data_IF_823538371753
#
_entry.id   IF_823538371753
#
_cell.length_a   1.000
_cell.length_b   1.000
_cell.length_c   1.000
_cell.angle_alpha   90.00
_cell.angle_beta   90.00
_cell.angle_gamma   90.00
#
_symmetry.space_group_name_H-M   'P 1'
#
loop_
_entity.id
_entity.type
_entity.pdbx_description
1 polymer ?
#
# COMPACT_ATOMS: atom_id res chain seq x y z
N UNK A 1 -4.00 7.45 -13.12
CA UNK A 1 -2.93 7.99 -12.71
C UNK A 1 -3.18 9.08 -12.45
N UNK A 2 -2.79 9.84 -11.30
CA UNK A 2 -2.26 10.99 -10.69
C UNK A 2 -0.74 11.51 -10.47
N UNK A 3 -0.19 13.10 -10.42
CA UNK A 3 1.00 13.54 -10.13
C UNK A 3 0.09 13.78 -8.42
N UNK A 4 1.37 13.31 -7.34
CA UNK A 4 1.02 13.98 -6.10
C UNK A 4 0.53 15.04 -6.23
N UNK A 5 -0.67 15.59 -5.46
CA UNK A 5 -1.20 16.77 -5.16
C UNK A 5 -2.18 17.75 -5.99
N UNK A 6 -2.22 16.53 -7.38
CA UNK A 6 -2.31 17.11 -8.60
C UNK A 6 -1.97 18.13 -9.44
N UNK A 7 0.04 18.26 -9.10
CA UNK A 7 0.80 18.84 -9.30
C UNK A 7 1.71 18.26 -10.33
N UNK A 8 2.36 18.52 -11.31
CA UNK A 8 2.69 18.04 -12.35
C UNK A 8 4.51 18.01 -11.92
N UNK A 9 4.59 18.79 -11.70
CA UNK A 9 6.22 18.37 -10.92
C UNK A 9 6.36 17.37 -10.27
N UNK A 10 5.90 17.40 -9.44
CA UNK A 10 5.75 16.68 -8.43
C UNK A 10 5.81 15.00 -9.08
N UNK A 11 5.60 14.40 -9.86
CA UNK A 11 5.48 13.64 -11.36
C UNK A 11 6.93 13.32 -11.76
N UNK A 12 7.50 14.87 -12.02
CA UNK A 12 8.85 14.94 -12.30
C UNK A 12 9.90 14.66 -11.05
N UNK A 13 9.27 14.56 -10.19
CA UNK A 13 10.23 14.39 -8.53
C UNK A 13 9.97 12.80 -8.24
N UNK A 14 8.31 12.51 -8.21
CA UNK A 14 8.44 11.30 -7.37
C UNK A 14 8.18 10.16 -8.13
N UNK A 15 7.28 10.64 -9.65
CA UNK A 15 6.89 9.80 -10.45
C UNK A 15 5.33 9.59 -10.12
N UNK A 16 4.58 9.07 -10.91
CA UNK A 16 3.26 8.95 -11.42
C UNK A 16 2.68 7.99 -10.14
N UNK A 17 1.38 8.33 -9.51
CA UNK A 17 0.92 7.66 -9.01
C UNK A 17 -0.44 6.65 -9.53
N UNK A 18 -0.44 5.80 -9.56
CA UNK A 18 -1.69 4.65 -10.07
C UNK A 18 -2.42 4.06 -9.31
N UNK A 19 -3.70 4.10 -9.91
CA UNK A 19 -4.40 3.08 -8.94
C UNK A 19 -4.56 1.70 -9.53
N UNK A 20 -4.43 0.59 -8.47
CA UNK A 20 -4.25 -0.77 -9.06
C UNK A 20 -5.06 -1.55 -10.18
N UNK A 21 -5.79 -0.71 -10.52
CA UNK A 21 -6.27 -0.78 -11.76
C UNK A 21 -5.38 -0.64 -13.06
N UNK A 22 -4.55 0.92 -13.10
CA UNK A 22 -3.99 0.92 -14.15
C UNK A 22 -2.89 0.08 -13.64
N UNK A 23 -2.21 -0.06 -12.62
CA UNK A 23 -0.88 -0.55 -12.70
C UNK A 23 -0.83 -1.96 -12.44
N UNK A 24 -1.98 -3.04 -12.83
CA UNK A 24 -1.97 -4.41 -12.81
C UNK A 24 -2.68 -4.64 -14.10
N UNK A 25 -2.95 -3.37 -15.05
CA UNK A 25 -3.92 -3.81 -16.41
C UNK A 25 -5.17 -4.24 -15.85
N UNK A 26 -5.56 -4.30 -14.38
CA UNK A 26 -6.86 -5.66 -14.30
C UNK A 26 -6.31 -6.68 -14.44
N UNK A 27 -5.31 -7.48 -14.61
CA UNK A 27 -4.69 -8.76 -13.80
C UNK A 27 -3.93 -9.31 -12.50
N UNK A 28 -4.79 -9.92 -11.88
CA UNK A 28 -4.32 -9.79 -10.49
C UNK A 28 -3.29 -11.35 -10.42
N UNK A 29 -2.65 -11.91 -11.72
CA UNK A 29 -1.82 -12.46 -11.65
C UNK A 29 -0.31 -12.00 -11.43
N UNK A 30 0.14 -13.18 -9.75
CA UNK A 30 1.59 -12.44 -9.55
C UNK A 30 2.50 -12.27 -10.73
N UNK A 31 3.67 -11.49 -10.66
CA UNK A 31 4.45 -10.63 -11.45
C UNK A 31 3.76 -10.17 -13.10
N UNK A 32 2.98 -10.45 -13.01
CA UNK A 32 2.22 -9.85 -14.00
C UNK A 32 2.60 -8.45 -15.02
N UNK A 33 3.33 -8.25 -15.85
CA UNK A 33 3.69 -7.04 -16.80
C UNK A 33 2.86 -6.15 -16.26
N UNK A 34 1.72 -5.66 -16.33
CA UNK A 34 0.78 -4.84 -15.93
C UNK A 34 1.12 -3.47 -16.60
N UNK A 35 1.43 -2.09 -16.21
CA UNK A 35 1.94 -1.15 -16.33
C UNK A 35 2.87 -0.88 -17.09
N UNK A 36 4.30 -2.56 -16.50
CA UNK A 36 5.69 -1.78 -17.35
C UNK A 36 5.93 -2.58 -18.74
N UNK A 37 6.88 -1.73 -18.74
CA UNK A 37 7.56 -2.22 -20.56
C UNK A 37 7.19 -3.80 -20.69
N UNK A 38 7.33 -4.46 -21.93
CA UNK A 38 7.58 -5.48 -22.68
C UNK A 38 8.96 -6.23 -21.55
N UNK A 39 9.14 -7.34 -21.03
CA UNK A 39 10.15 -8.01 -20.83
C UNK A 39 10.31 -7.42 -19.07
N UNK A 40 10.08 -6.81 -18.29
CA UNK A 40 9.53 -6.31 -17.09
C UNK A 40 8.11 -6.37 -16.72
N UNK A 41 8.36 -6.63 -15.28
CA UNK A 41 7.12 -6.79 -14.79
C UNK A 41 7.25 -5.87 -13.03
N UNK A 42 5.51 -5.92 -13.10
CA UNK A 42 5.80 -5.39 -11.13
C UNK A 42 5.84 -6.55 -10.31
N UNK A 43 6.72 -6.59 -9.09
CA UNK A 43 7.20 -6.74 -8.58
C UNK A 43 5.98 -7.65 -7.62
N UNK A 44 6.39 -8.61 -7.44
CA UNK A 44 5.79 -9.54 -5.86
C UNK A 44 5.53 -9.19 -4.80
N UNK A 45 5.14 -9.27 -3.82
CA UNK A 45 5.53 -8.95 -2.38
C UNK A 45 6.90 -9.81 -1.89
N UNK A 46 6.92 -11.09 -2.68
CA UNK A 46 8.79 -11.79 -2.51
C UNK A 46 10.04 -11.04 -3.01
N UNK A 47 9.34 -10.64 -4.43
CA UNK A 47 10.52 -9.94 -4.84
C UNK A 47 10.89 -8.42 -4.14
N UNK A 48 9.82 -7.69 -3.29
CA UNK A 48 9.88 -6.68 -2.47
C UNK A 48 10.77 -7.34 -1.14
N UNK A 49 10.57 -8.73 -1.02
CA UNK A 49 11.29 -9.16 0.18
C UNK A 49 12.76 -9.47 0.15
N UNK A 50 12.82 -10.10 -1.13
CA UNK A 50 14.30 -10.66 -1.59
C UNK A 50 15.00 -9.26 -2.22
N UNK A 51 14.17 -7.89 -2.73
CA UNK A 51 14.83 -7.04 -2.43
C UNK A 51 15.93 -6.15 -1.22
N UNK A 52 14.90 -6.18 -0.83
CA UNK A 52 15.42 -5.92 1.27
C UNK A 52 16.49 -6.58 1.82
N UNK A 53 15.85 -7.86 1.63
CA UNK A 53 17.00 -9.46 1.98
C UNK A 53 18.38 -8.84 1.31
N UNK A 54 18.62 -8.29 0.02
CA UNK A 54 19.91 -8.47 -0.70
C UNK A 54 21.36 -7.01 -0.51
N UNK A 55 20.05 -6.35 0.47
CA UNK A 55 20.72 -5.65 1.42
C UNK A 55 20.85 -5.03 3.14
N UNK A 56 20.69 -6.55 3.48
CA UNK A 56 20.60 -7.01 4.53
C UNK A 56 19.46 -6.60 5.46
N UNK A 57 18.51 -6.61 4.91
CA UNK A 57 17.18 -6.30 5.76
C UNK A 57 16.47 -6.84 5.53
N UNK A 58 15.27 -7.02 6.54
CA UNK A 58 13.93 -7.94 6.74
C UNK A 58 12.89 -7.03 7.04
N UNK A 59 11.64 -7.41 6.46
CA UNK A 59 10.79 -6.73 6.00
C UNK A 59 9.63 -6.61 7.68
N UNK A 60 9.06 -5.46 7.58
CA UNK A 60 8.81 -5.22 9.26
C UNK A 60 9.52 -5.30 10.41
N UNK A 61 10.80 -4.91 10.22
CA UNK A 61 11.70 -4.99 11.29
C UNK A 61 12.63 -3.30 11.20
N UNK A 62 12.62 -2.34 12.06
CA UNK A 62 12.87 -0.80 11.88
C UNK A 62 14.85 -0.96 11.72
N UNK A 63 15.11 0.29 11.27
CA UNK A 63 16.24 0.47 10.62
C UNK A 63 17.33 0.28 10.05
N UNK A 64 16.33 -0.76 8.78
CA UNK A 64 17.26 -2.04 8.04
C UNK A 64 16.71 -1.97 6.95
N UNK A 65 15.54 -0.78 6.42
CA UNK A 65 15.66 -0.63 5.28
C UNK A 65 16.38 0.28 4.05
N UNK A 66 17.41 1.05 4.79
CA UNK A 66 17.66 2.62 4.32
C UNK A 66 18.47 2.11 2.96
N UNK A 67 18.82 0.97 2.58
CA UNK A 67 19.37 0.23 1.06
C UNK A 67 18.52 0.50 0.00
N UNK A 68 17.31 0.45 0.39
CA UNK A 68 16.37 0.61 -0.76
C UNK A 68 16.19 1.70 -1.08
N UNK A 69 16.63 2.63 -0.57
CA UNK A 69 16.04 4.42 -0.54
C UNK A 69 17.20 5.17 -1.08
N UNK A 70 16.70 6.52 -2.12
CA UNK A 70 17.27 7.02 -3.07
C UNK A 70 17.82 7.52 -1.89
N UNK A 71 19.82 8.41 -2.22
CA UNK A 71 20.42 8.90 -1.87
C UNK A 71 20.16 10.65 -2.06
N UNK A 72 19.37 11.05 -3.21
CA UNK A 72 18.75 12.16 -3.42
C UNK A 72 18.19 12.98 -1.89
N UNK A 73 18.11 13.08 -0.98
CA UNK A 73 17.70 13.12 0.83
C UNK A 73 16.41 14.05 0.11
N UNK A 74 14.90 13.21 0.02
CA UNK A 74 13.85 14.05 -0.40
C UNK A 74 12.72 13.26 1.15
N UNK A 75 13.46 12.45 1.38
CA UNK A 75 13.07 11.77 3.01
C UNK A 75 13.11 13.11 3.74
N UNK A 76 12.22 13.14 4.67
CA UNK A 76 12.19 14.26 5.82
C UNK A 76 11.11 13.98 6.90
N UNK A 77 11.47 14.38 7.67
CA UNK A 77 12.59 15.41 7.99
C UNK A 77 13.98 14.72 8.56
N UNK A 78 15.01 14.66 7.69
CA UNK A 78 15.97 14.20 8.10
C UNK A 78 16.52 15.13 9.68
N UNK A 79 17.02 14.10 10.38
CA UNK A 79 17.44 14.68 11.79
C UNK A 79 18.74 14.12 11.95
N UNK A 80 18.94 12.84 11.02
CA UNK A 80 20.41 12.08 11.30
C UNK A 80 20.78 11.70 10.26
N UNK A 81 21.96 10.99 9.64
CA UNK A 81 22.23 10.94 8.28
C UNK A 81 21.68 8.95 8.34
N UNK A 82 21.65 8.83 9.11
CA UNK A 82 21.03 7.22 9.23
C UNK A 82 20.18 7.20 8.11
N UNK A 83 19.26 8.22 8.59
CA UNK A 83 17.64 8.23 7.19
C UNK A 83 18.31 8.74 6.10
N UNK A 84 19.20 9.08 5.45
CA UNK A 84 19.25 9.04 4.17
C UNK A 84 20.17 7.54 3.69
N UNK A 85 19.13 7.76 2.35
CA UNK A 85 18.89 6.28 1.42
C UNK A 85 20.91 6.11 1.02
N UNK A 86 20.99 5.03 1.16
CA UNK A 86 22.16 4.84 0.31
C UNK A 86 22.12 4.01 -0.80
N UNK A 87 20.90 3.99 -1.63
CA UNK A 87 21.05 2.87 -3.30
C UNK A 87 21.73 2.17 -2.89
N UNK A 88 21.81 0.79 -1.93
CA UNK A 88 22.71 0.33 -1.82
C UNK A 88 21.98 -1.02 -2.89
N UNK A 89 20.80 -1.25 -3.86
CA UNK A 89 20.14 -2.02 -4.35
C UNK A 89 20.09 -1.60 -5.65
N UNK A 90 20.06 -0.07 -5.83
CA UNK A 90 20.04 0.73 -6.97
C UNK A 90 18.66 0.73 -7.49
N UNK A 91 17.59 0.89 -6.60
CA UNK A 91 16.24 1.27 -6.97
C UNK A 91 16.07 2.91 -6.79
N UNK A 92 16.76 3.41 -5.74
CA UNK A 92 16.74 4.85 -5.64
C UNK A 92 15.08 5.23 -5.22
N UNK A 93 14.51 4.69 -4.26
CA UNK A 93 12.82 4.50 -4.03
C UNK A 93 13.09 5.93 -3.30
N UNK A 94 11.57 6.85 -3.82
CA UNK A 94 11.80 8.20 -3.41
C UNK A 94 10.09 8.42 -2.77
N UNK A 95 10.04 9.46 -1.83
CA UNK A 95 9.00 9.21 -0.86
C UNK A 95 7.74 9.89 -1.37
N UNK A 96 6.99 9.32 -2.46
CA UNK A 96 5.46 9.94 -3.49
C UNK A 96 4.40 9.56 -2.15
N UNK A 97 4.53 9.56 -1.03
CA UNK A 97 3.26 9.05 -0.59
C UNK A 97 2.63 8.64 -1.28
N UNK A 98 0.97 8.60 -1.18
CA UNK A 98 0.31 8.09 -1.79
C UNK A 98 -1.13 8.95 -1.99
N UNK A 99 -2.18 8.63 -3.00
CA UNK A 99 -3.50 9.23 -2.56
C UNK A 99 -4.70 7.99 -1.87
N UNK A 100 -5.33 8.49 -0.86
CA UNK A 100 -5.52 7.42 0.05
C UNK A 100 -7.31 8.18 0.08
N UNK A 101 -8.41 6.69 0.03
CA UNK A 101 -9.65 7.03 -0.36
C UNK A 101 -10.79 6.29 0.62
N UNK A 102 -10.57 6.92 1.84
CA UNK A 102 -11.62 6.16 2.56
C UNK A 102 -12.93 7.03 3.29
N UNK A 103 -13.94 5.83 3.86
CA UNK A 103 -15.39 7.00 4.14
C UNK A 103 -15.55 7.04 4.97
N UNK A 104 -15.07 6.50 6.20
CA UNK A 104 -15.16 5.93 8.10
C UNK A 104 -15.52 7.26 8.19
N UNK A 105 -16.64 7.23 9.26
CA UNK A 105 -17.12 8.98 9.61
C UNK A 105 -16.61 8.95 10.92
N UNK A 106 -15.79 7.34 11.65
CA UNK A 106 -15.75 7.60 12.80
C UNK A 106 -14.03 7.83 13.00
N UNK A 107 -13.40 7.83 14.17
CA UNK A 107 -11.83 7.97 14.72
C UNK A 107 -11.65 6.68 14.52
N UNK A 108 -12.10 5.60 13.76
CA UNK A 108 -11.73 4.12 13.38
C UNK A 108 -10.77 4.65 12.45
N UNK A 109 -9.28 4.12 12.34
CA UNK A 109 -8.48 4.21 11.44
C UNK A 109 -8.92 2.75 10.56
N UNK A 110 -7.82 2.26 9.19
CA UNK A 110 -7.15 1.10 9.22
C UNK A 110 -6.24 -0.02 10.19
N UNK A 111 -6.25 -0.57 10.29
CA UNK A 111 -5.21 -1.44 10.89
C UNK A 111 -3.96 -0.87 10.48
N UNK A 112 -3.60 -0.27 9.32
CA UNK A 112 -2.18 0.15 9.21
C UNK A 112 -2.45 1.66 9.66
N UNK A 113 -2.84 2.05 10.43
CA UNK A 113 -3.26 3.89 11.20
C UNK A 113 -2.97 4.67 10.49
N UNK A 114 -4.26 4.44 9.09
CA UNK A 114 -4.69 5.62 8.33
C UNK A 114 -6.27 6.03 8.74
N UNK A 115 -6.27 6.70 9.40
CA UNK A 115 -7.86 7.83 9.24
C UNK A 115 -8.17 8.01 8.09
N UNK A 116 -9.91 8.78 8.58
CA UNK A 116 -10.44 9.36 7.25
C UNK A 116 -9.62 10.00 6.34
N UNK A 117 -9.54 9.51 4.98
CA UNK A 117 -8.55 10.09 3.88
C UNK A 117 -9.48 10.17 2.80
N UNK A 118 -9.08 11.28 2.25
CA UNK A 118 -9.63 11.82 0.73
C UNK A 118 -8.67 13.04 0.12
N UNK A 119 -7.77 12.40 0.45
CA UNK A 119 -6.11 13.18 0.04
C UNK A 119 -4.97 12.56 -0.34
N UNK A 120 -4.62 13.64 -0.48
CA UNK A 120 -2.36 13.04 -0.38
C UNK A 120 -2.00 13.26 0.37
N UNK A 121 -1.54 11.97 0.67
CA UNK A 121 -0.68 12.21 2.03
C UNK A 121 0.97 11.49 2.02
N UNK A 122 1.56 11.96 3.23
CA UNK A 122 2.48 11.20 3.44
C UNK A 122 3.80 11.55 2.80
N UNK A 123 3.62 12.59 1.19
CA UNK A 123 5.08 12.71 1.27
C UNK A 123 5.79 13.20 1.25
N UNK A 124 7.14 12.71 1.35
CA UNK A 124 7.97 12.96 2.02
C UNK A 124 8.61 12.75 3.27
N UNK A 125 7.54 11.70 3.84
CA UNK A 125 7.58 10.90 4.93
C UNK A 125 7.72 9.36 5.15
N UNK A 126 6.97 9.16 4.32
CA UNK A 126 6.30 7.62 3.51
C UNK A 126 6.33 7.57 1.71
N UNK A 127 6.37 6.16 1.47
CA UNK A 127 5.98 6.04 -0.17
C UNK A 127 5.81 4.79 -0.05
N UNK A 128 4.37 4.14 -0.78
CA UNK A 128 3.52 3.26 -1.05
C UNK A 128 3.96 2.63 -2.22
N UNK A 129 4.08 1.67 -2.64
CA UNK A 129 4.25 0.83 -3.94
C UNK A 129 3.38 -0.41 -3.98
N UNK A 130 2.34 -0.25 -5.06
CA UNK A 130 1.56 -1.66 -5.53
C UNK A 130 2.59 -2.48 -5.69
N UNK A 131 2.29 -4.45 -5.37
CA UNK A 131 2.77 -5.03 -5.65
C UNK A 131 1.93 -5.53 -6.57
N UNK A 132 2.35 -6.56 -7.33
CA UNK A 132 1.34 -7.42 -8.27
C UNK A 132 0.67 -8.47 -7.10
N UNK A 133 1.16 -9.46 -6.12
CA UNK A 133 0.36 -9.71 -5.04
C UNK A 133 -0.99 -9.48 -4.39
N UNK A 134 -1.92 -10.36 -4.55
CA UNK A 134 -2.99 -10.51 -3.68
C UNK A 134 -3.45 -11.21 -2.68
N UNK A 135 -3.39 -11.33 -1.71
CA UNK A 135 -3.99 -12.35 -0.96
C UNK A 135 -5.71 -12.58 0.00
N UNK A 136 -6.12 -13.46 0.01
CA UNK A 136 -7.23 -13.67 0.74
C UNK A 136 -7.16 -13.34 2.08
N UNK A 137 -8.29 -12.23 2.15
CA UNK A 137 -8.42 -11.81 3.92
C UNK A 137 -10.08 -11.81 4.39
N UNK A 138 -9.91 -11.49 5.81
CA UNK A 138 -11.38 -11.21 6.32
C UNK A 138 -11.66 -10.12 6.44
N UNK A 139 -12.77 -9.18 6.13
CA UNK A 139 -13.32 -7.92 5.98
C UNK A 139 -14.40 -7.68 6.80
N UNK A 140 -14.55 -7.02 7.71
CA UNK A 140 -15.62 -6.40 8.29
C UNK A 140 -16.73 -6.11 7.21
N UNK A 141 -18.66 -6.68 6.84
CA UNK A 141 -19.44 -6.66 6.16
C UNK A 141 -20.38 -5.39 6.71
N UNK A 142 -20.92 -5.66 8.10
CA UNK A 142 -21.84 -5.03 8.62
C UNK A 142 -21.64 -4.72 10.02
N UNK A 143 -22.64 -3.72 10.12
CA UNK A 143 -22.60 -3.00 11.46
C UNK A 143 -23.09 -3.89 13.21
N UNK A 144 -22.89 -5.21 13.11
CA UNK A 144 -22.84 -6.08 13.52
C UNK A 144 -21.52 -6.71 14.39
N UNK A 145 -20.87 -6.80 15.35
CA UNK A 145 -19.95 -7.55 15.85
C UNK A 145 -20.14 -8.75 15.29
N UNK A 146 -18.85 -9.01 14.64
CA UNK A 146 -18.81 -10.52 14.03
C UNK A 146 -19.23 -10.94 12.68
N UNK A 147 -20.07 -9.60 11.79
CA UNK A 147 -20.25 -10.08 10.13
C UNK A 147 -19.00 -9.75 9.68
N UNK A 148 -18.42 -10.59 9.21
CA UNK A 148 -17.12 -11.21 8.56
C UNK A 148 -17.61 -11.99 7.04
N UNK A 149 -16.91 -11.12 5.83
CA UNK A 149 -16.78 -12.00 4.90
C UNK A 149 -15.45 -12.00 4.55
N UNK A 150 -14.96 -12.95 3.35
CA UNK A 150 -13.78 -13.14 3.01
C UNK A 150 -13.37 -12.72 1.46
N UNK A 151 -12.23 -11.92 1.17
CA UNK A 151 -12.04 -11.33 -0.17
C UNK A 151 -10.55 -11.54 -0.11
N UNK A 152 -10.30 -11.57 -2.02
CA UNK A 152 -9.04 -10.98 -1.77
C UNK A 152 -8.32 -9.87 -2.20
N UNK A 153 -7.51 -9.14 -1.34
CA UNK A 153 -7.01 -7.65 -1.06
C UNK A 153 -5.98 -7.52 -1.72
N UNK A 154 -5.63 -6.47 -2.79
CA UNK A 154 -4.14 -5.88 -3.30
C UNK A 154 -3.23 -6.19 -1.89
N UNK A 155 -2.29 -6.46 -2.39
CA UNK A 155 -1.02 -5.93 -1.57
C UNK A 155 -0.30 -4.44 -1.82
N UNK A 156 0.58 -3.74 -1.20
CA UNK A 156 1.29 -2.91 -1.20
C UNK A 156 2.62 -2.80 -0.29
N UNK A 157 4.12 -2.56 -0.42
CA UNK A 157 5.03 -2.40 0.29
C UNK A 157 4.74 -0.93 0.57
N UNK A 158 5.39 -0.49 1.60
CA UNK A 158 5.37 1.05 2.39
C UNK A 158 6.97 1.09 2.90
N UNK A 159 7.38 2.29 2.92
CA UNK A 159 8.76 2.67 3.44
C UNK A 159 8.42 3.78 4.06
N UNK A 160 9.30 3.68 6.02
CA UNK A 160 8.97 4.72 6.62
C UNK A 160 10.21 5.29 6.66
N UNK A 161 10.26 6.48 6.44
CA UNK A 161 11.43 7.75 6.85
C UNK A 161 11.85 7.59 8.21
N UNK A 162 11.31 7.26 8.60
CA UNK A 162 11.61 7.45 10.71
C UNK A 162 12.10 6.33 10.86
N UNK A 163 12.04 5.18 10.54
CA UNK A 163 12.43 3.82 11.32
C UNK A 163 13.04 3.18 10.34
N UNK A 164 13.10 4.14 8.96
CA UNK A 164 13.86 3.44 8.13
C UNK A 164 13.79 1.62 7.67
N UNK A 165 11.93 1.27 7.83
CA UNK A 165 11.13 -0.14 7.48
C UNK A 165 10.03 0.03 6.27
N UNK A 166 10.95 -1.27 6.38
CA UNK A 166 9.94 -1.86 4.80
C UNK A 166 8.99 -2.40 5.28
N UNK A 167 7.57 -2.18 5.32
CA UNK A 167 6.79 -2.80 5.93
C UNK A 167 5.92 -3.59 4.37
N UNK A 168 5.37 -4.56 4.76
CA UNK A 168 4.55 -5.73 3.68
C UNK A 168 3.75 -5.87 4.75
N UNK A 169 2.31 -6.14 3.74
CA UNK A 169 0.94 -6.68 4.51
C UNK A 169 1.19 -7.88 5.42
N UNK A 170 1.19 -8.00 6.59
CA UNK A 170 0.98 -9.26 7.31
C UNK A 170 -0.17 -9.79 7.52
N UNK A 171 -0.65 -10.67 7.80
CA UNK A 171 -1.41 -11.67 8.13
C UNK A 171 -1.66 -11.79 9.66
N UNK A 172 -2.88 -11.04 10.22
CA UNK A 172 -2.71 -11.80 12.05
C UNK A 172 -3.86 -12.20 11.92
N UNK A 173 -3.22 -13.45 13.07
CA UNK A 173 -3.94 -14.77 13.37
C UNK A 173 -5.06 -13.46 14.41
N UNK A 174 -6.16 -14.20 14.98
CA UNK A 174 -6.98 -13.85 15.84
C UNK A 174 -7.84 -15.19 16.38
N UNK A 175 -7.86 -15.42 17.31
CA UNK A 175 -8.57 -17.07 17.86
C UNK A 175 -10.33 -17.16 16.52
N UNK A 176 -10.59 -16.69 16.10
CA UNK A 176 -11.87 -16.50 15.26
C UNK A 176 -11.75 -16.00 14.02
N UNK A 177 -11.02 -15.17 13.28
CA UNK A 177 -10.31 -14.81 12.29
C UNK A 177 -9.01 -14.51 11.57
N UNK A 178 -8.36 -14.29 10.56
CA UNK A 178 -7.37 -13.25 10.41
C UNK A 178 -7.76 -12.24 10.18
N UNK A 179 -6.74 -11.32 10.55
CA UNK A 179 -6.46 -10.18 9.90
C UNK A 179 -5.19 -9.37 8.77
N UNK A 180 -5.10 -8.85 7.46
CA UNK A 180 -4.56 -7.91 6.89
C UNK A 180 -4.22 -6.85 7.81
N UNK A 181 -2.58 -6.59 7.95
CA UNK A 181 -2.52 -4.98 8.27
C UNK A 181 -1.86 -4.16 6.91
N UNK A 182 -3.43 -3.78 6.85
CA UNK A 182 -3.24 -3.23 5.50
C UNK A 182 -3.92 -1.76 5.45
N UNK A 183 -4.07 -1.30 5.12
CA UNK A 183 -4.62 0.49 4.59
C UNK A 183 -6.24 0.14 4.20
N UNK A 184 -6.12 -1.48 3.47
CA UNK A 184 -7.43 -1.58 2.64
C UNK A 184 -7.99 -2.71 3.79
N UNK A 185 -8.20 -2.74 5.22
CA UNK A 185 -8.45 -3.17 6.36
C UNK A 185 -8.61 -2.34 7.33
N UNK A 186 -9.77 -2.93 8.02
CA UNK A 186 -10.33 -1.87 9.48
C UNK A 186 -11.16 -2.64 10.05
N UNK A 187 -11.31 -2.60 11.07
CA UNK A 187 -13.06 -2.84 12.21
C UNK A 187 -13.61 -2.21 12.06
N UNK A 188 -14.03 -1.02 10.79
CA UNK A 188 -15.05 -0.89 10.39
C UNK A 188 -15.62 -0.80 8.96
N UNK A 189 -16.82 -1.56 8.46
CA UNK A 189 -16.96 -1.97 7.07
C UNK A 189 -17.37 -0.59 6.46
N UNK A 190 -17.36 0.67 6.78
CA UNK A 190 -17.72 2.13 6.36
C UNK A 190 -16.50 2.35 5.92
N UNK A 191 -15.18 1.78 6.15
CA UNK A 191 -13.68 2.42 5.83
C UNK A 191 -13.72 2.39 4.24
N UNK A 192 -14.26 1.29 3.57
CA UNK A 192 -14.10 0.98 2.07
C UNK A 192 -15.57 1.27 0.91
N UNK A 193 -16.94 1.14 1.52
CA UNK A 193 -17.98 1.16 1.13
C UNK A 193 -19.21 2.16 1.82
N UNK A 194 -18.47 2.94 2.43
CA UNK A 194 -19.88 3.72 3.09
C UNK A 194 -21.01 4.06 2.70
N UNK A 195 -21.72 2.89 3.74
CA UNK A 195 -23.07 2.28 3.25
C UNK A 195 -24.25 2.41 5.10
N UNK A 196 -24.24 3.68 5.02
CA UNK A 196 -24.59 3.80 6.21
C UNK A 196 -26.56 3.19 5.68
N UNK A 197 -26.55 1.95 7.15
CA UNK A 197 -27.67 1.27 7.25
C UNK A 197 -27.79 -0.09 6.78
N UNK A 198 -26.53 -1.26 6.43
CA UNK A 198 -27.20 -2.61 6.35
C UNK A 198 -27.26 -3.58 7.54
N UNK A 199 -27.84 -4.40 8.07
CA UNK A 199 -27.91 -5.15 9.71
C UNK A 199 -27.18 -6.32 9.02
N UNK A 200 -26.77 -7.04 8.20
CA UNK A 200 -26.91 -8.10 7.32
C UNK A 200 -24.80 -8.38 6.45
N UNK A 201 -24.65 -9.51 6.23
CA UNK A 201 -23.45 -10.04 5.92
C UNK A 201 -24.30 -9.73 4.26
N UNK A 202 -23.58 -8.63 3.69
CA UNK A 202 -23.82 -8.74 2.09
C UNK A 202 -22.68 -8.96 1.52
N UNK A 203 -22.75 -9.68 0.33
CA UNK A 203 -21.79 -10.15 -1.01
C UNK A 203 -21.63 -8.53 -1.45
N UNK A 204 -22.43 -8.13 -1.35
CA UNK A 204 -21.97 -6.74 -2.41
C UNK A 204 -21.11 -5.70 -2.12
N UNK A 205 -21.27 -5.91 -0.62
CA UNK A 205 -20.39 -4.93 0.64
C UNK A 205 -19.02 -5.41 -0.22
N UNK A 206 -18.87 -6.68 0.27
CA UNK A 206 -17.13 -7.22 -0.43
C UNK A 206 -16.78 -6.80 -1.75
N UNK A 207 -17.93 -6.97 -2.64
CA UNK A 207 -17.17 -6.48 -3.56
C UNK A 207 -17.58 -4.98 -4.18
N UNK A 208 -18.05 -4.03 -3.25
CA UNK A 208 -17.68 -2.63 -3.52
C UNK A 208 -16.45 -2.24 -2.96
N UNK A 209 -16.33 -2.86 -1.67
CA UNK A 209 -15.08 -2.37 -0.97
C UNK A 209 -13.71 -2.76 -2.09
N UNK A 210 -13.85 -4.04 -2.66
CA UNK A 210 -12.68 -4.33 -3.31
C UNK A 210 -12.16 -3.49 -4.58
N UNK A 211 -13.97 -2.81 -5.08
CA UNK A 211 -13.93 -2.10 -6.25
C UNK A 211 -13.45 -0.53 -5.38
N UNK A 212 -13.78 -0.23 -4.33
CA UNK A 212 -12.82 1.20 -3.61
C UNK A 212 -11.53 0.80 -3.85
N UNK A 213 -11.24 0.01 -3.33
CA UNK A 213 -9.89 -0.52 -3.01
C UNK A 213 -9.01 -0.02 -4.36
N UNK A 214 -9.29 -1.01 -4.88
CA UNK A 214 -8.35 -1.37 -6.40
C UNK A 214 -8.95 0.30 -7.33
N UNK A 215 -10.18 0.96 -7.16
CA UNK A 215 -9.85 2.45 -7.88
C UNK A 215 -9.85 3.91 -7.71
N UNK A 216 -9.64 3.40 -6.13
CA UNK A 216 -9.67 5.14 -5.26
C UNK A 216 -8.82 5.12 -4.04
N UNK A 217 -7.36 4.07 -4.66
CA UNK A 217 -5.81 4.17 -3.64
C UNK A 217 -4.78 4.70 -4.91
N UNK A 218 -3.91 5.54 -4.73
CA UNK A 218 -2.96 5.55 -5.64
C UNK A 218 -2.03 5.38 -4.89
N UNK A 219 -0.85 4.31 -5.72
CA UNK A 219 0.68 4.25 -5.22
C UNK A 219 0.99 4.27 -6.08
N UNK A 220 2.90 4.18 -5.75
CA UNK A 220 3.94 4.15 -6.96
C UNK A 220 3.64 3.07 -7.60
N UNK A 221 4.54 2.98 -8.59
CA UNK A 221 4.73 1.58 -9.93
C UNK A 221 6.91 1.29 -9.53
N UNK A 222 6.68 0.11 -9.09
CA UNK A 222 8.59 -0.28 -9.40
C UNK A 222 8.19 -0.93 -10.65
N UNK A 223 8.70 -1.37 -11.96
CA UNK A 223 9.14 -2.79 -12.66
C UNK A 223 10.18 -3.39 -12.28
N UNK A 224 10.13 -4.62 -12.28
CA UNK A 224 11.30 -5.68 -12.28
C UNK A 224 11.15 -6.40 -13.82
N UNK A 225 12.65 -6.42 -14.33
CA UNK A 225 12.96 -7.46 -15.59
C UNK A 225 13.09 -8.75 -14.98
N UNK A 226 12.07 -9.37 -16.17
CA UNK A 226 12.63 -11.01 -15.99
C UNK A 226 13.63 -11.30 -16.76
#
# INVERSE_FOLDING_TARGET
MKCYGDVESNCDTYGRLYNWLAATQNDATAGVQGICPTGWHLPTNDEWVAMLQSTGGEVNVEGNGRGLKSTLNYWRPVTAEGQIGTNEDGFAGLPGGGYFWTYSNTTIGTHAGLNVSRNYLYAESYAFWWTSTSATHYWMTGSTLGAYNIMTMPYYVRFDHTTNTLVTNVETLTSSYSYLNSVFSSSSWQHLSNSYNSSGLNAGYSGTALTNARANFYFSVRCVKD
#
